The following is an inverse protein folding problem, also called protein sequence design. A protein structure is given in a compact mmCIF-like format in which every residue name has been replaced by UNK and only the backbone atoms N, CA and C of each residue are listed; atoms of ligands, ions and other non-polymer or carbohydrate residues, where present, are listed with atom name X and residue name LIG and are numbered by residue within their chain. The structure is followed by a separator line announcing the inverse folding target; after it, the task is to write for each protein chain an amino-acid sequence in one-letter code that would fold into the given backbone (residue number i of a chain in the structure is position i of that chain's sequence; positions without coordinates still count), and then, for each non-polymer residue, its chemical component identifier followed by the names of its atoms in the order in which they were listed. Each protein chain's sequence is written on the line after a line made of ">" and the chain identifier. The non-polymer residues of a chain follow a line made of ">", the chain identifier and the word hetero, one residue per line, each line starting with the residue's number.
data_IF_872782658731
#
_entry.id   IF_872782658731
#
_cell.length_a   1.000
_cell.length_b   1.000
_cell.length_c   1.000
_cell.angle_alpha   90.00
_cell.angle_beta   90.00
_cell.angle_gamma   90.00
#
_symmetry.space_group_name_H-M   'P 1'
#
loop_
_entity.id
_entity.type
_entity.pdbx_description
1 polymer ?
#
# COMPACT_ATOMS: atom_id res chain seq x y z
N UNK A 1 -9.47 15.45 21.60
CA UNK A 1 -8.77 14.43 22.44
C UNK A 1 -7.44 13.91 21.94
N UNK A 2 -6.10 14.12 21.97
CA UNK A 2 -4.92 13.53 21.88
C UNK A 2 -5.43 12.24 21.57
N UNK A 3 -5.32 11.24 21.44
CA UNK A 3 -5.58 10.08 21.00
C UNK A 3 -4.13 9.55 21.67
N UNK A 4 -4.42 8.52 23.24
CA UNK A 4 -2.91 8.41 23.55
C UNK A 4 -2.27 7.49 22.59
N UNK A 5 -1.61 7.59 21.86
CA UNK A 5 -0.56 6.97 20.90
C UNK A 5 0.32 5.79 21.24
N UNK A 6 0.31 5.24 22.34
CA UNK A 6 1.03 4.40 23.38
C UNK A 6 0.39 3.26 23.21
N UNK A 7 -1.06 3.27 22.82
CA UNK A 7 -1.44 1.55 22.50
C UNK A 7 -1.56 1.01 21.22
N UNK A 8 -0.96 1.98 19.64
CA UNK A 8 -0.94 1.15 18.56
C UNK A 8 0.35 0.47 18.23
N UNK A 9 -0.25 -0.49 18.20
CA UNK A 9 0.56 -1.50 18.41
C UNK A 9 1.40 -1.83 16.76
N UNK A 10 2.42 -1.12 16.63
CA UNK A 10 3.33 -1.05 15.63
C UNK A 10 4.06 -2.18 15.41
N UNK A 11 4.08 -2.65 13.83
CA UNK A 11 4.47 -4.18 13.55
C UNK A 11 6.04 -3.82 12.54
N UNK A 12 6.73 -4.30 13.47
CA UNK A 12 8.27 -3.83 12.51
C UNK A 12 8.47 -5.03 11.64
N UNK A 13 8.90 -4.86 10.75
CA UNK A 13 9.11 -5.46 9.50
C UNK A 13 10.48 -6.53 9.73
N UNK A 14 10.40 -8.34 9.95
CA UNK A 14 11.34 -9.12 9.73
C UNK A 14 12.78 -8.76 8.99
N UNK A 15 13.96 -8.81 9.82
CA UNK A 15 15.17 -8.55 8.90
C UNK A 15 15.36 -9.32 7.64
N UNK A 16 14.92 -10.65 7.27
CA UNK A 16 15.21 -11.51 6.44
C UNK A 16 14.89 -10.50 5.22
N UNK A 17 12.92 -10.18 5.55
CA UNK A 17 12.22 -9.37 4.09
C UNK A 17 13.17 -7.62 4.02
N UNK A 18 13.72 -7.18 4.84
CA UNK A 18 13.77 -5.84 5.03
C UNK A 18 15.62 -5.69 4.44
N UNK A 19 16.23 -6.62 4.93
CA UNK A 19 17.65 -6.63 4.23
C UNK A 19 18.12 -6.52 3.09
N UNK A 20 17.63 -7.74 1.93
CA UNK A 20 17.40 -7.89 1.02
C UNK A 20 17.27 -6.45 0.24
N UNK A 21 15.98 -6.31 0.65
CA UNK A 21 15.81 -4.82 -0.28
C UNK A 21 16.04 -3.57 0.23
N UNK A 22 16.67 -3.50 1.21
CA UNK A 22 17.68 -2.42 1.74
C UNK A 22 19.09 -2.56 1.02
N UNK A 23 19.52 -3.54 0.98
CA UNK A 23 21.31 -3.90 -0.21
C UNK A 23 20.99 -3.26 -1.60
N UNK A 24 19.31 -3.82 -1.86
CA UNK A 24 19.19 -3.48 -3.43
C UNK A 24 19.05 -1.88 -3.36
N UNK A 25 17.85 -1.40 -2.71
CA UNK A 25 17.78 0.10 -2.77
C UNK A 25 18.33 1.10 -2.29
N UNK A 26 18.79 0.46 -1.11
CA UNK A 26 19.69 1.37 -0.06
C UNK A 26 19.22 2.69 -0.13
N UNK A 27 18.26 1.97 0.99
CA UNK A 27 17.01 3.17 2.11
C UNK A 27 18.10 4.34 2.50
N UNK A 28 17.68 5.65 2.85
CA UNK A 28 17.76 6.81 3.23
C UNK A 28 16.92 7.19 4.33
N UNK A 29 15.96 6.62 4.26
CA UNK A 29 14.55 7.30 4.71
C UNK A 29 13.42 6.35 4.84
N UNK A 30 12.62 6.19 6.04
CA UNK A 30 11.57 5.31 6.78
C UNK A 30 10.59 6.78 7.07
N UNK A 31 9.52 6.90 6.46
CA UNK A 31 8.28 7.92 6.77
C UNK A 31 7.69 7.22 7.80
N UNK A 32 7.88 5.80 7.98
CA UNK A 32 6.93 5.18 9.50
C UNK A 32 7.61 4.63 10.25
N UNK A 33 9.19 5.53 11.05
CA UNK A 33 9.47 4.80 12.11
C UNK A 33 9.17 4.39 13.15
N UNK A 34 9.77 3.95 13.93
CA UNK A 34 9.59 3.23 15.19
C UNK A 34 10.69 3.30 15.96
N UNK A 35 10.33 4.02 16.97
CA UNK A 35 8.78 5.09 17.51
C UNK A 35 8.61 5.82 17.03
N UNK A 36 7.37 5.97 16.18
CA UNK A 36 6.35 6.55 15.38
C UNK A 36 6.22 8.13 16.56
N UNK A 37 7.35 9.18 16.25
CA UNK A 37 7.10 10.67 16.63
C UNK A 37 5.98 11.48 16.23
N UNK A 38 5.87 11.55 14.92
CA UNK A 38 5.14 12.67 13.77
C UNK A 38 4.87 11.77 12.33
N UNK A 39 3.67 12.34 12.03
CA UNK A 39 3.06 12.01 10.81
C UNK A 39 4.30 12.03 9.71
N UNK A 40 4.43 10.82 8.82
CA UNK A 40 5.41 10.70 7.65
C UNK A 40 4.78 11.30 6.16
N UNK A 41 3.51 11.95 6.37
CA UNK A 41 2.89 12.32 5.37
C UNK A 41 3.18 13.79 5.07
N UNK A 42 3.58 14.35 6.12
CA UNK A 42 3.42 16.11 6.15
C UNK A 42 4.72 16.69 5.84
N UNK A 43 5.86 15.89 6.00
CA UNK A 43 7.20 15.55 6.29
C UNK A 43 7.78 15.47 4.39
N UNK A 44 9.34 16.06 4.45
CA UNK A 44 9.81 15.26 2.89
C UNK A 44 10.14 14.17 3.12
N UNK A 45 10.58 13.33 2.08
CA UNK A 45 11.20 12.08 1.82
C UNK A 45 12.47 11.88 1.39
N UNK A 46 13.04 11.03 1.42
CA UNK A 46 14.53 10.28 0.90
C UNK A 46 14.53 10.65 -0.31
N UNK A 47 15.89 9.72 -0.90
CA UNK A 47 15.64 9.32 -2.70
C UNK A 47 15.56 8.27 -2.16
N UNK A 48 15.80 6.84 -1.18
CA UNK A 48 15.18 5.89 -1.56
C UNK A 48 14.55 5.39 -0.07
N UNK A 49 13.21 5.14 -0.06
CA UNK A 49 12.23 5.06 0.94
C UNK A 49 11.52 3.57 1.32
N UNK A 50 11.93 2.96 2.29
CA UNK A 50 10.98 1.71 3.13
C UNK A 50 10.00 2.15 4.08
N UNK A 51 8.58 2.10 3.34
CA UNK A 51 7.33 2.48 3.42
C UNK A 51 6.54 1.42 4.26
N UNK A 52 6.41 1.31 5.67
CA UNK A 52 5.71 0.51 6.37
C UNK A 52 4.52 1.30 6.63
N UNK A 53 3.21 1.65 6.01
CA UNK A 53 2.07 2.41 6.83
C UNK A 53 1.81 1.79 7.86
N UNK A 54 0.49 2.50 8.83
CA UNK A 54 -0.25 2.02 9.42
C UNK A 54 -1.35 1.38 8.37
N UNK A 55 -2.26 -0.01 9.02
CA UNK A 55 -2.57 -0.97 8.04
C UNK A 55 -4.16 -0.50 7.72
N UNK A 56 -4.41 0.66 8.88
CA UNK A 56 -5.87 1.07 8.86
C UNK A 56 -5.90 2.27 8.92
N UNK A 57 -6.47 2.93 8.92
CA UNK A 57 -6.95 5.07 8.80
C UNK A 57 -6.67 4.88 10.22
N UNK A 58 -7.91 4.14 11.22
CA UNK A 58 -8.17 4.21 12.70
C UNK A 58 -6.46 4.46 13.49
N UNK A 59 -5.31 3.45 13.11
CA UNK A 59 -4.29 3.39 13.67
C UNK A 59 -3.60 4.04 13.88
N UNK A 60 -3.23 5.29 12.25
CA UNK A 60 -2.42 6.26 12.19
C UNK A 60 -2.66 7.90 13.11
N UNK A 61 -1.73 8.38 12.88
CA UNK A 61 -1.39 10.17 12.96
C UNK A 61 -2.36 10.66 12.00
N UNK A 62 -3.21 11.83 12.02
CA UNK A 62 -3.74 11.99 11.41
C UNK A 62 -4.90 11.45 10.65
N UNK A 63 -5.50 10.35 10.84
CA UNK A 63 -5.89 9.40 10.54
C UNK A 63 -5.90 9.40 8.78
N UNK A 64 -4.37 9.19 8.68
CA UNK A 64 -3.49 9.38 7.27
C UNK A 64 -3.27 7.51 7.71
N UNK A 65 -4.12 6.83 7.14
CA UNK A 65 -4.06 5.56 6.58
C UNK A 65 -2.79 4.82 5.50
N UNK A 66 -3.34 3.74 4.90
CA UNK A 66 -2.28 3.18 3.88
C UNK A 66 -2.49 4.00 2.66
N UNK A 67 -3.68 4.51 2.23
CA UNK A 67 -3.96 5.12 0.86
C UNK A 67 -3.44 6.63 0.81
N UNK A 68 -3.45 7.10 1.98
CA UNK A 68 -2.41 8.52 2.30
C UNK A 68 -0.44 8.53 1.93
N UNK A 69 -0.16 7.23 2.09
CA UNK A 69 1.28 6.79 1.86
C UNK A 69 1.20 6.28 0.37
N UNK A 70 0.20 5.81 -0.23
CA UNK A 70 0.24 5.40 -1.69
C UNK A 70 0.25 6.37 -2.33
N UNK A 71 -0.60 7.39 -2.13
CA UNK A 71 -1.08 8.66 -2.92
C UNK A 71 0.73 9.92 -2.27
N UNK A 72 0.99 9.62 -1.45
CA UNK A 72 2.47 10.45 -1.43
C UNK A 72 4.01 9.67 -2.13
N UNK A 73 4.14 8.29 -2.31
CA UNK A 73 4.58 7.43 -2.75
C UNK A 73 5.10 8.16 -4.11
N UNK A 74 3.31 8.15 -4.87
CA UNK A 74 3.11 8.18 -5.80
C UNK A 74 3.91 9.83 -6.23
N UNK A 75 3.30 10.70 -5.29
CA UNK A 75 4.10 12.05 -6.08
C UNK A 75 5.69 11.86 -5.74
N UNK A 76 6.08 11.50 -4.62
CA UNK A 76 7.29 11.45 -4.83
C UNK A 76 8.24 10.86 -5.46
N UNK A 77 7.61 9.57 -6.53
CA UNK A 77 8.12 8.76 -7.73
C UNK A 77 7.76 9.50 -8.72
N UNK A 78 7.11 10.57 -9.16
CA UNK A 78 7.30 11.78 -9.84
C UNK A 78 8.19 13.14 -9.98
N UNK A 79 8.94 13.01 -8.72
CA UNK A 79 9.98 13.60 -8.47
C UNK A 79 11.60 12.99 -8.38
N UNK A 80 11.10 11.68 -9.08
CA UNK A 80 12.48 10.66 -9.09
C UNK A 80 12.86 9.61 -8.11
N UNK A 81 12.31 10.12 -6.48
CA UNK A 81 12.88 9.17 -6.07
C UNK A 81 11.94 7.48 -5.89
N UNK A 82 12.27 6.57 -5.34
CA UNK A 82 11.88 5.33 -4.89
C UNK A 82 11.63 5.37 -3.44
N UNK A 83 10.13 4.94 -3.25
CA UNK A 83 9.78 4.24 -2.27
C UNK A 83 8.98 3.17 -2.58
N UNK A 84 9.73 2.15 -1.65
CA UNK A 84 8.93 0.82 -1.14
C UNK A 84 8.07 0.14 -0.24
N UNK A 85 7.09 -0.04 -0.93
CA UNK A 85 5.80 -0.04 0.20
C UNK A 85 5.56 -1.58 0.59
N UNK A 86 4.95 -1.88 1.95
CA UNK A 86 4.46 -3.01 2.52
C UNK A 86 2.94 -2.73 2.50
N UNK A 87 2.01 -3.72 2.07
CA UNK A 87 0.26 -3.29 1.82
C UNK A 87 0.01 -4.86 2.12
N UNK A 88 -1.27 -4.87 3.21
CA UNK A 88 -1.69 -5.75 3.09
C UNK A 88 -2.40 -5.96 2.52
N UNK A 89 -2.63 -7.38 1.69
CA UNK A 89 -3.02 -7.24 0.20
C UNK A 89 -4.33 -8.98 0.79
N UNK A 90 -5.28 -9.53 -0.16
CA UNK A 90 -5.86 -10.38 0.40
C UNK A 90 -4.74 -11.48 -0.43
N UNK A 91 -4.72 -13.13 0.55
CA UNK A 91 -3.86 -14.06 0.09
C UNK A 91 -4.07 -14.44 -1.67
N UNK A 92 -4.92 -14.20 -2.31
CA UNK A 92 -5.39 -14.37 -3.24
C UNK A 92 -4.19 -13.33 -4.66
N UNK A 93 -4.45 -12.24 -4.06
CA UNK A 93 -3.41 -11.32 -4.83
C UNK A 93 -2.19 -11.83 -4.76
N UNK A 94 -1.37 -11.96 -4.20
CA UNK A 94 0.03 -12.77 -4.15
C UNK A 94 -0.08 -14.35 -4.49
N UNK A 95 -0.83 -14.65 -4.97
CA UNK A 95 -1.32 -16.49 -5.54
C UNK A 95 -1.10 -15.54 -7.18
N UNK A 96 -1.68 -15.26 -7.33
CA UNK A 96 -2.08 -14.51 -9.07
C UNK A 96 -1.34 -13.86 -9.30
N UNK A 97 -0.10 -13.28 -8.22
CA UNK A 97 1.41 -12.67 -8.53
C UNK A 97 2.75 -13.49 -9.24
N UNK A 98 2.61 -14.96 -7.86
CA UNK A 98 3.04 -15.76 -7.69
C UNK A 98 3.03 -16.75 -9.60
N UNK A 99 1.96 -16.85 -10.07
CA UNK A 99 1.44 -17.36 -10.87
C UNK A 99 1.85 -16.41 -12.43
N UNK A 100 2.02 -15.29 -12.07
CA UNK A 100 2.83 -14.42 -13.18
C UNK A 100 1.51 -13.56 -13.86
N UNK A 101 0.37 -13.31 -13.35
CA UNK A 101 -0.63 -12.40 -13.76
C UNK A 101 -0.27 -11.39 -14.17
N UNK A 102 -0.83 -10.99 -15.43
CA UNK A 102 -0.53 -9.57 -15.88
C UNK A 102 -1.73 -8.28 -14.89
N UNK A 103 -1.67 -7.20 -14.31
CA UNK A 103 -2.56 -6.67 -14.00
C UNK A 103 -2.88 -5.51 -14.34
N UNK A 104 -4.56 -4.92 -14.37
CA UNK A 104 -5.09 -3.93 -14.72
C UNK A 104 -5.73 -2.95 -13.58
N UNK A 105 -5.62 -1.88 -13.86
CA UNK A 105 -6.33 -1.07 -12.72
C UNK A 105 -7.67 -0.39 -13.35
N UNK A 106 -8.80 -1.10 -13.00
CA UNK A 106 -10.20 -0.97 -13.03
C UNK A 106 -11.05 0.32 -11.59
N UNK A 107 -10.73 0.16 -10.77
CA UNK A 107 -10.95 1.65 -10.08
C UNK A 107 -12.23 0.76 -9.19
N UNK A 108 -13.03 1.64 -8.68
CA UNK A 108 -13.93 1.14 -7.81
C UNK A 108 -15.39 0.54 -9.14
N UNK A 109 -15.08 -0.31 -9.43
CA UNK A 109 -16.54 -0.76 -10.17
C UNK A 109 -17.73 -0.51 -9.63
N UNK A 110 -18.61 -0.07 -10.31
CA UNK A 110 -20.12 -0.04 -9.99
C UNK A 110 -20.80 -1.12 -11.03
N UNK A 111 -20.87 -2.62 -10.24
CA UNK A 111 -21.58 -3.65 -10.66
C UNK A 111 -22.71 -3.68 -10.97
N UNK A 112 -23.43 -4.19 -12.19
CA UNK A 112 -24.67 -4.31 -12.41
C UNK A 112 -25.21 -5.45 -11.85
N UNK A 113 -26.24 -4.79 -11.24
CA UNK A 113 -27.53 -5.80 -10.94
C UNK A 113 -28.21 -6.90 -12.02
N UNK A 114 -27.92 -7.98 -11.77
CA UNK A 114 -28.13 -8.65 -13.10
C UNK A 114 -29.18 -8.84 -13.69
N UNK A 115 -30.75 -8.62 -12.83
CA UNK A 115 -31.96 -8.61 -13.09
C UNK A 115 -32.40 -7.65 -13.43
N UNK A 116 -32.10 -6.31 -12.42
CA UNK A 116 -32.56 -5.04 -13.08
C UNK A 116 -31.79 -4.18 -14.07
N UNK A 117 -30.53 -4.14 -14.22
CA UNK A 117 -29.29 -3.73 -14.64
C UNK A 117 -28.67 -2.25 -14.12
N UNK A 118 -29.29 -2.04 -12.85
CA UNK A 118 -28.84 -1.02 -12.01
C UNK A 118 -27.86 -1.27 -11.28
N UNK A 119 -26.78 -0.22 -11.25
CA UNK A 119 -25.57 -0.29 -10.71
C UNK A 119 -25.33 -0.16 -9.21
N UNK A 120 -24.47 -1.05 -8.79
CA UNK A 120 -24.26 -0.85 -7.24
C UNK A 120 -23.84 0.74 -6.34
N UNK A 121 -24.35 0.71 -5.64
CA UNK A 121 -24.57 2.16 -4.68
C UNK A 121 -23.17 2.81 -4.45
N UNK A 122 -22.49 1.21 -3.94
CA UNK A 122 -21.19 1.04 -3.39
C UNK A 122 -20.11 0.78 -3.27
N UNK A 123 -19.38 0.83 -4.69
CA UNK A 123 -18.51 0.35 -5.21
C UNK A 123 -17.37 0.02 -4.98
N UNK A 124 -17.00 -0.56 -4.98
CA UNK A 124 -15.78 -1.20 -3.90
C UNK A 124 -14.23 -1.16 -5.14
N UNK A 125 -12.94 -0.69 -4.52
CA UNK A 125 -11.75 -0.96 -5.86
C UNK A 125 -11.21 -2.13 -6.27
N UNK A 126 -11.71 -2.62 -7.14
CA UNK A 126 -11.08 -3.61 -8.13
C UNK A 126 -9.85 -3.78 -8.84
N UNK A 127 -9.22 -4.40 -9.39
CA UNK A 127 -7.99 -4.95 -10.55
C UNK A 127 -8.66 -6.05 -11.29
N UNK A 128 -7.66 -5.84 -12.86
CA UNK A 128 -8.49 -6.85 -13.16
C UNK A 128 -6.44 -8.04 -12.52
N UNK A 129 -6.64 -9.15 -12.63
CA UNK A 129 -5.73 -10.40 -12.81
C UNK A 129 -5.75 -10.98 -13.96
N UNK A 130 -4.76 -10.83 -14.94
CA UNK A 130 -5.08 -11.38 -16.39
C UNK A 130 -4.39 -12.64 -16.07
N UNK A 131 -4.22 -14.46 -16.42
CA UNK A 131 -3.84 -15.30 -16.53
C UNK A 131 -3.99 -15.66 -18.25
N UNK A 132 -3.08 -15.20 -19.29
CA UNK A 132 -2.94 -15.80 -20.51
C UNK A 132 -3.06 -17.11 -20.66
N UNK A 133 -3.88 -17.93 -21.39
CA UNK A 133 -3.63 -19.23 -21.34
C UNK A 133 -2.48 -19.64 -22.49
N UNK A 134 -2.12 -20.77 -22.42
CA UNK A 134 -0.78 -21.01 -23.54
C UNK A 134 -1.53 -21.35 -24.68
N UNK A 135 -1.81 -20.81 -26.02
CA UNK A 135 -2.31 -21.42 -26.95
C UNK A 135 -0.91 -22.60 -27.50
N UNK A 136 -1.62 -23.38 -27.37
CA UNK A 136 -0.67 -24.46 -28.19
C UNK A 136 -0.91 -24.55 -29.79
#
# INVERSE_FOLDING_TARGET
>A
MKKNLINSKFWIIPKEIYNPLNKEFKFDFDPCPYPFVRDGIEISWGQSNWVNPPFRKLDAINDHGPTAFVRKAIEEHKKGKTSVLILPVQSYVNMLLEAGAKLRPVGRVKWLDAITGKPFPTPSNNALFILEGERK
#
